data_IF_027240797632
#
_entry.id   IF_027240797632
#
_cell.length_a   1.000
_cell.length_b   1.000
_cell.length_c   1.000
_cell.angle_alpha   90.00
_cell.angle_beta   90.00
_cell.angle_gamma   90.00
#
_symmetry.space_group_name_H-M   'P 1'
#
loop_
_entity.id
_entity.type
_entity.pdbx_description
1 polymer ?
#
# COMPACT_ATOMS: atom_id res chain seq x y z
N UNK A 1 -3.89 -9.51 32.10
CA UNK A 1 -2.94 -9.77 31.48
C UNK A 1 -3.45 -10.98 30.94
N UNK A 2 -3.97 -10.92 29.40
CA UNK A 2 -4.50 -11.93 28.45
C UNK A 2 -3.20 -13.26 28.37
N UNK A 3 -3.39 -14.02 27.78
CA UNK A 3 -2.45 -15.40 28.18
C UNK A 3 -1.60 -14.69 26.55
N UNK A 4 -0.57 -14.97 26.53
CA UNK A 4 -0.24 -14.98 25.00
C UNK A 4 -0.86 -16.06 23.86
N UNK A 5 -1.30 -15.83 23.52
CA UNK A 5 -1.81 -16.50 22.33
C UNK A 5 -1.80 -15.78 20.84
N UNK A 6 -2.37 -16.37 19.77
CA UNK A 6 -2.62 -16.27 18.50
C UNK A 6 -3.70 -15.32 18.33
N UNK A 7 -4.36 -14.97 19.10
CA UNK A 7 -5.53 -13.84 19.41
C UNK A 7 -5.14 -12.92 20.47
N UNK A 8 -4.16 -12.40 20.78
CA UNK A 8 -3.14 -11.37 21.54
C UNK A 8 -3.06 -10.39 20.44
N UNK A 9 -4.35 -9.33 20.13
CA UNK A 9 -4.39 -8.32 19.63
C UNK A 9 -3.55 -7.60 19.85
N UNK A 10 -3.25 -7.23 21.15
CA UNK A 10 -2.08 -5.92 21.65
C UNK A 10 -0.56 -6.29 21.17
N UNK A 11 -0.28 -7.83 21.12
CA UNK A 11 1.03 -8.17 20.57
C UNK A 11 0.76 -7.85 19.35
N UNK A 12 0.02 -8.57 18.68
CA UNK A 12 -0.42 -8.06 17.11
C UNK A 12 -0.60 -7.15 16.61
N UNK A 13 -0.95 -5.65 17.49
CA UNK A 13 -0.80 -4.20 16.80
C UNK A 13 0.21 -3.36 17.34
N UNK A 14 0.82 -3.86 18.28
CA UNK A 14 2.46 -3.32 18.69
C UNK A 14 3.69 -3.94 17.86
N UNK A 15 3.36 -5.32 17.49
CA UNK A 15 4.19 -5.81 16.59
C UNK A 15 4.20 -5.41 14.95
N UNK A 16 2.72 -5.36 14.74
CA UNK A 16 2.25 -4.59 13.67
C UNK A 16 3.13 -3.39 13.16
N UNK A 17 2.74 -2.40 14.73
CA UNK A 17 3.12 -1.06 14.28
C UNK A 17 4.90 -1.01 14.20
N UNK A 18 5.22 -1.83 14.55
CA UNK A 18 6.66 -1.53 14.92
C UNK A 18 7.46 -1.34 13.61
N UNK A 19 6.86 -2.33 12.59
CA UNK A 19 6.97 -2.70 10.98
C UNK A 19 6.90 -1.20 10.77
N UNK A 20 5.55 -1.09 11.18
CA UNK A 20 5.25 0.50 10.05
C UNK A 20 6.13 1.37 10.85
N UNK A 21 7.38 1.79 11.61
CA UNK A 21 8.01 2.27 12.10
C UNK A 21 9.49 2.05 11.28
N UNK A 22 9.80 0.91 11.02
CA UNK A 22 10.77 0.86 10.54
C UNK A 22 11.47 1.47 8.99
N UNK A 23 12.43 2.46 8.64
CA UNK A 23 12.34 3.34 7.70
C UNK A 23 12.85 2.86 6.38
N UNK A 24 13.19 1.69 6.50
CA UNK A 24 14.04 0.49 5.48
C UNK A 24 12.66 -0.21 4.66
N UNK A 25 11.50 -0.90 6.04
CA UNK A 25 10.62 -1.25 5.46
C UNK A 25 9.65 -0.06 5.16
N UNK A 26 9.23 0.80 5.32
CA UNK A 26 8.51 1.78 5.08
C UNK A 26 9.08 2.70 3.40
N UNK A 27 10.36 2.57 3.19
CA UNK A 27 11.11 2.89 1.85
C UNK A 27 10.48 1.71 1.09
N UNK A 28 10.94 0.18 1.41
CA UNK A 28 10.44 -0.84 0.12
C UNK A 28 8.73 -0.78 0.31
N UNK A 29 8.16 -0.69 1.17
CA UNK A 29 6.79 -0.63 1.04
C UNK A 29 6.33 0.82 -0.25
N UNK A 30 7.04 1.80 0.18
CA UNK A 30 6.84 2.74 -0.29
C UNK A 30 7.11 2.94 -2.31
N UNK A 31 8.70 2.26 -2.40
CA UNK A 31 9.24 1.57 -3.69
C UNK A 31 8.33 0.98 -4.47
N UNK A 32 7.93 -0.29 -3.70
CA UNK A 32 7.24 -1.01 -4.86
C UNK A 32 5.79 -1.02 -4.41
N UNK A 33 5.22 -0.35 -3.72
CA UNK A 33 3.49 -0.01 -3.81
C UNK A 33 3.43 0.23 -5.63
N UNK A 34 3.57 1.78 -6.08
CA UNK A 34 3.91 2.01 -7.26
C UNK A 34 3.88 1.50 -8.48
N UNK A 35 4.66 0.28 -8.91
CA UNK A 35 4.96 -0.69 -9.92
C UNK A 35 3.96 -1.87 -9.92
N UNK A 36 3.54 -1.96 -8.54
CA UNK A 36 2.54 -2.94 -8.34
C UNK A 36 1.17 -2.32 -8.82
N UNK A 37 1.04 -1.11 -8.32
CA UNK A 37 -0.27 -0.65 -8.70
C UNK A 37 -0.45 -0.83 -10.25
N UNK A 38 0.96 0.00 -11.04
CA UNK A 38 0.67 0.44 -12.15
C UNK A 38 1.26 -0.66 -12.82
N UNK A 39 1.72 -1.66 -12.34
CA UNK A 39 1.51 -3.38 -13.51
C UNK A 39 -0.29 -3.81 -13.68
N UNK A 40 -0.63 -3.70 -12.23
CA UNK A 40 -2.09 -4.48 -12.50
C UNK A 40 -2.68 -3.49 -13.41
N UNK A 41 -2.55 -2.30 -13.49
CA UNK A 41 -3.63 -1.66 -14.44
C UNK A 41 -3.61 -1.64 -15.65
N UNK A 42 -2.12 -2.14 -16.49
CA UNK A 42 -1.79 -2.54 -17.07
C UNK A 42 -2.57 -3.97 -18.32
N UNK A 43 -2.58 -4.45 -17.00
CA UNK A 43 -3.55 -5.95 -17.02
C UNK A 43 -5.33 -5.35 -17.00
N UNK A 44 -5.32 -4.40 -16.06
CA UNK A 44 -6.99 -4.10 -16.62
C UNK A 44 -7.16 -3.31 -17.44
N UNK A 45 -6.80 -2.74 -18.06
CA UNK A 45 -6.56 -2.43 -19.76
C UNK A 45 -7.44 -3.05 -20.71
N UNK A 46 -7.25 -4.81 -20.50
CA UNK A 46 -7.70 -5.47 -21.38
C UNK A 46 -9.09 -5.83 -21.00
N UNK A 47 -9.17 -5.64 -19.53
CA UNK A 47 -10.78 -5.56 -19.54
C UNK A 47 -12.11 -4.66 -20.14
N UNK A 48 -13.26 -4.96 -20.53
CA UNK A 48 -14.09 -4.27 -21.10
C UNK A 48 -14.27 -2.63 -20.50
N UNK A 49 -14.14 -1.72 -22.02
CA UNK A 49 -14.52 -0.87 -21.90
C UNK A 49 -15.90 -0.25 -21.36
N UNK A 50 -16.01 0.50 -20.49
CA UNK A 50 -17.39 1.20 -20.52
C UNK A 50 -17.65 2.21 -21.51
N UNK A 51 -16.54 3.11 -21.83
CA UNK A 51 -16.92 4.01 -22.89
C UNK A 51 -15.39 4.07 -23.22
N UNK A 52 -15.60 4.43 -24.74
CA UNK A 52 -14.00 4.38 -25.24
C UNK A 52 -14.22 5.98 -25.57
N UNK A 53 -12.39 7.25 -24.84
CA UNK A 53 -12.33 8.09 -25.28
C UNK A 53 -12.17 8.52 -26.26
N UNK A 54 -11.55 7.19 -27.47
CA UNK A 54 -11.06 8.06 -28.73
C UNK A 54 -12.20 8.43 -29.51
N UNK A 55 -13.44 8.01 -28.42
CA UNK A 55 -14.96 8.86 -30.05
C UNK A 55 -15.25 10.07 -29.41
N UNK A 56 -14.73 10.73 -28.70
CA UNK A 56 -15.04 11.91 -27.89
C UNK A 56 -14.10 13.27 -28.52
N UNK A 57 -13.13 12.45 -29.34
CA UNK A 57 -12.82 13.82 -30.51
C UNK A 57 -12.20 14.84 -29.67
N UNK A 58 -11.94 15.08 -28.27
CA UNK A 58 -11.16 15.75 -27.79
C UNK A 58 -9.81 15.69 -27.58
N UNK A 59 -9.06 14.61 -28.09
CA UNK A 59 -7.34 14.43 -27.83
C UNK A 59 -6.74 14.02 -29.21
N UNK A 60 -5.80 14.30 -29.22
CA UNK A 60 -4.98 14.36 -30.69
C UNK A 60 -5.35 12.58 -30.88
N UNK A 61 -5.38 12.28 -32.29
CA UNK A 61 -5.68 11.29 -32.67
C UNK A 61 -4.66 9.99 -32.07
N UNK A 62 -3.15 10.58 -32.03
CA UNK A 62 -2.39 9.70 -31.38
C UNK A 62 -2.76 8.86 -30.11
N UNK A 63 -3.30 9.70 -29.08
CA UNK A 63 -3.51 9.47 -27.95
C UNK A 63 -4.97 9.12 -27.54
N UNK A 64 -5.97 9.11 -28.65
CA UNK A 64 -7.02 8.58 -28.65
C UNK A 64 -7.33 6.78 -28.83
N UNK A 65 -6.25 6.50 -28.97
CA UNK A 65 -6.68 4.47 -29.08
C UNK A 65 -6.45 4.16 -27.86
N UNK A 66 -5.45 4.92 -27.05
CA UNK A 66 -5.03 4.14 -25.95
C UNK A 66 -5.77 4.44 -24.54
N UNK A 67 -6.67 5.91 -24.27
CA UNK A 67 -7.27 6.11 -23.15
C UNK A 67 -8.90 5.78 -23.31
N UNK A 68 -8.68 4.43 -22.56
CA UNK A 68 -10.22 3.86 -22.42
C UNK A 68 -10.48 4.15 -20.90
N UNK A 69 -12.14 4.55 -20.77
CA UNK A 69 -12.84 4.03 -19.28
C UNK A 69 -13.25 2.69 -18.92
N UNK A 70 -12.30 1.89 -18.07
CA UNK A 70 -12.64 0.51 -18.12
C UNK A 70 -12.10 0.43 -16.64
N UNK A 71 -12.42 -0.96 -15.88
CA UNK A 71 -12.10 -1.32 -14.44
C UNK A 71 -10.51 -0.26 -14.01
N UNK A 72 -9.49 -0.78 -14.72
CA UNK A 72 -7.92 0.17 -14.58
C UNK A 72 -8.50 1.86 -14.06
N UNK A 73 -9.30 2.36 -14.67
CA UNK A 73 -9.88 4.32 -14.77
C UNK A 73 -10.45 3.84 -13.44
N UNK A 74 -11.51 3.41 -13.63
CA UNK A 74 -12.28 3.45 -11.87
C UNK A 74 -12.11 3.16 -10.89
N UNK A 75 -10.71 1.76 -10.73
CA UNK A 75 -9.91 1.57 -9.58
C UNK A 75 -9.19 2.71 -9.47
N UNK A 76 -8.16 3.44 -10.48
CA UNK A 76 -7.52 4.82 -10.28
C UNK A 76 -8.23 5.68 -9.73
N UNK A 77 -9.70 6.27 -10.35
CA UNK A 77 -10.15 7.48 -9.63
C UNK A 77 -10.52 7.26 -8.13
N UNK A 78 -11.03 5.80 -8.01
CA UNK A 78 -11.65 5.32 -6.41
C UNK A 78 -10.31 5.67 -5.29
N UNK A 79 -9.03 4.76 -6.14
CA UNK A 79 -8.69 5.07 -4.84
C UNK A 79 -7.57 6.62 -4.97
N UNK A 80 -7.61 7.16 -5.76
CA UNK A 80 -7.07 8.83 -5.81
C UNK A 80 -7.90 9.17 -4.86
N UNK A 81 -9.52 9.23 -4.91
CA UNK A 81 -10.28 9.68 -3.97
C UNK A 81 -10.34 9.33 -2.75
N UNK A 82 -9.92 8.21 -2.38
CA UNK A 82 -9.89 7.36 -1.26
C UNK A 82 -8.86 8.07 -0.32
N UNK A 83 -7.73 8.68 -1.32
CA UNK A 83 -6.80 8.92 -0.83
C UNK A 83 -6.09 10.34 -0.37
N UNK A 84 -7.14 11.24 -1.25
CA UNK A 84 -7.98 12.87 -1.19
C UNK A 84 -8.51 12.82 0.11
N UNK A 85 -9.02 11.76 0.74
CA UNK A 85 -10.26 11.76 1.97
C UNK A 85 -9.06 11.62 3.09
N UNK A 86 -8.48 10.96 3.26
CA UNK A 86 -7.86 10.84 4.26
C UNK A 86 -6.46 11.54 4.56
N UNK A 87 -5.97 11.99 3.13
CA UNK A 87 -4.87 13.28 3.89
C UNK A 87 -5.06 14.20 2.13
N UNK A 88 -5.42 15.81 2.38
CA UNK A 88 -5.85 16.43 1.24
C UNK A 88 -4.58 16.71 0.47
N UNK A 89 -3.36 17.06 1.50
CA UNK A 89 -2.24 17.31 0.69
C UNK A 89 -1.28 15.78 0.37
N UNK A 90 -0.99 14.95 0.87
CA UNK A 90 -0.93 13.39 0.45
C UNK A 90 -1.25 12.80 -0.64
N UNK A 91 -2.72 13.09 0.00
CA UNK A 91 -3.43 12.29 -1.00
C UNK A 91 -3.72 13.14 -2.47
N UNK A 92 -3.85 14.48 -2.73
CA UNK A 92 -3.50 15.27 -4.10
C UNK A 92 -2.19 14.46 -4.84
N UNK A 93 -1.53 14.67 -4.11
CA UNK A 93 0.02 14.07 -4.74
C UNK A 93 -0.54 12.75 -5.06
N UNK A 94 -1.03 11.72 -4.39
CA UNK A 94 -1.04 10.30 -4.56
C UNK A 94 -2.42 10.13 -5.42
N UNK A 95 -3.32 10.85 -5.50
CA UNK A 95 -4.35 10.86 -6.88
C UNK A 95 -3.47 11.17 -8.35
N UNK A 96 -2.91 12.42 -8.41
CA UNK A 96 -2.42 12.56 -9.37
C UNK A 96 -1.41 11.74 -10.27
N UNK A 97 -0.54 10.86 -8.87
CA UNK A 97 0.34 9.47 -9.36
C UNK A 97 -0.84 8.21 -10.00
N UNK A 98 -1.86 8.13 -9.21
CA UNK A 98 -3.14 6.87 -9.55
C UNK A 98 -3.44 7.59 -10.93
N UNK A 99 -3.62 8.75 -11.36
CA UNK A 99 -4.06 9.06 -12.80
C UNK A 99 -2.39 9.44 -13.71
N UNK A 100 -1.46 9.44 -12.97
CA UNK A 100 -0.71 9.58 -14.17
C UNK A 100 -0.29 8.25 -14.48
N UNK A 101 -0.40 6.96 -13.66
CA UNK A 101 -0.08 5.67 -13.37
C UNK A 101 -1.05 4.94 -14.55
N UNK A 102 -2.29 5.36 -14.48
CA UNK A 102 -3.18 5.33 -15.67
C UNK A 102 -3.12 5.45 -17.03
N UNK A 103 -3.22 6.43 -17.13
CA UNK A 103 -2.34 6.78 -18.58
C UNK A 103 -1.53 6.63 -19.04
N UNK A 104 -0.46 6.04 -18.50
CA UNK A 104 1.31 5.73 -18.75
C UNK A 104 0.58 3.88 -18.70
N UNK A 105 0.03 3.53 -17.77
CA UNK A 105 -0.04 1.92 -18.23
C UNK A 105 -1.19 1.26 -19.84
N UNK A 106 -2.28 2.54 -19.53
CA UNK A 106 -2.94 2.59 -20.52
C UNK A 106 -2.03 2.51 -22.36
N UNK A 107 -1.08 3.56 -21.88
CA UNK A 107 -0.28 3.55 -23.38
C UNK A 107 0.63 2.50 -23.29
N UNK A 108 1.38 1.58 -22.27
CA UNK A 108 2.09 0.70 -22.28
C UNK A 108 1.52 -0.67 -22.45
N UNK A 109 -0.24 -0.64 -22.14
CA UNK A 109 -0.68 -2.10 -22.54
C UNK A 109 -0.96 -2.16 -23.95
N UNK A 110 -1.19 -0.77 -24.77
CA UNK A 110 -2.03 -0.72 -25.91
C UNK A 110 -0.82 -1.03 -26.69
N UNK A 111 0.54 -0.88 -26.49
CA UNK A 111 1.67 -1.03 -27.43
C UNK A 111 2.39 -2.96 -27.20
N UNK A 112 1.78 -3.18 -26.06
CA UNK A 112 2.85 -4.51 -25.81
C UNK A 112 1.57 -5.65 -26.22
N UNK A 113 0.23 -5.05 -26.22
CA UNK A 113 -0.95 -6.08 -26.10
C UNK A 113 -0.69 -7.44 -25.31
N UNK A 114 -1.96 -8.22 -25.42
CA UNK A 114 -2.20 -8.83 -23.95
C UNK A 114 -0.54 -10.46 -23.82
N UNK A 115 -0.65 -10.84 -25.16
CA UNK A 115 0.18 -11.75 -24.85
C UNK A 115 1.15 -11.75 -24.58
N UNK A 116 2.02 -10.60 -24.45
CA UNK A 116 3.22 -9.76 -23.68
C UNK A 116 3.25 -8.98 -22.32
N UNK A 117 1.88 -8.06 -22.26
CA UNK A 117 1.57 -7.74 -21.21
C UNK A 117 1.44 -8.69 -19.87
N UNK A 118 0.55 -9.69 -20.13
CA UNK A 118 0.52 -10.24 -18.80
C UNK A 118 1.67 -10.92 -18.38
N UNK A 119 3.01 -11.30 -19.02
CA UNK A 119 4.08 -11.70 -18.57
C UNK A 119 5.09 -10.65 -17.51
N UNK A 120 4.80 -10.02 -18.63
CA UNK A 120 5.72 -8.51 -17.75
C UNK A 120 5.26 -8.25 -16.53
N UNK A 121 3.50 -7.87 -16.52
CA UNK A 121 3.02 -8.04 -15.02
C UNK A 121 3.31 -9.20 -13.75
N UNK A 122 3.19 -10.29 -14.82
CA UNK A 122 3.66 -11.58 -13.84
C UNK A 122 4.61 -11.60 -13.08
N UNK A 123 6.08 -10.93 -13.74
CA UNK A 123 7.44 -10.83 -13.61
C UNK A 123 6.96 -9.81 -12.42
N UNK A 124 7.00 -8.89 -12.60
CA UNK A 124 6.80 -7.15 -11.96
C UNK A 124 5.84 -7.48 -10.45
N UNK A 125 4.94 -7.76 -10.69
CA UNK A 125 4.25 -8.75 -9.03
C UNK A 125 4.77 -9.49 -8.66
N UNK A 126 5.56 -10.91 -9.25
CA UNK A 126 6.06 -11.47 -8.27
C UNK A 126 7.23 -10.60 -7.48
N UNK A 127 8.11 -9.94 -8.61
CA UNK A 127 9.71 -9.58 -7.50
C UNK A 127 8.81 -8.06 -6.83
N UNK A 128 7.88 -7.46 -7.16
CA UNK A 128 7.89 -6.65 -6.11
C UNK A 128 6.95 -6.80 -4.40
N UNK A 129 6.04 -7.91 -4.96
CA UNK A 129 5.15 -8.36 -3.87
C UNK A 129 6.18 -9.29 -3.10
N UNK A 130 7.52 -10.08 -3.42
CA UNK A 130 8.68 -10.69 -2.70
C UNK A 130 9.23 -9.77 -2.14
N UNK A 131 9.90 -9.07 -2.65
CA UNK A 131 10.64 -7.33 -2.34
C UNK A 131 9.69 -7.01 -0.83
N UNK A 132 7.99 -6.70 -0.89
CA UNK A 132 7.89 -6.39 0.16
C UNK A 132 7.48 -7.59 1.07
N UNK A 133 7.27 -8.52 0.82
CA UNK A 133 7.25 -9.46 2.25
C UNK A 133 8.60 -9.66 2.91
N UNK A 134 9.95 -9.63 1.90
CA UNK A 134 10.99 -9.97 2.19
C UNK A 134 11.70 -8.48 3.38
N UNK A 135 10.90 -7.36 2.86
CA UNK A 135 11.16 -6.77 3.60
C UNK A 135 10.58 -7.02 5.48
N UNK A 136 9.19 -7.29 5.37
CA UNK A 136 8.38 -7.70 6.83
C UNK A 136 9.14 -8.57 7.40
N UNK A 137 10.02 -10.16 6.56
CA UNK A 137 9.91 -11.19 7.46
C UNK A 137 11.29 -11.27 7.52
N UNK A 138 12.32 -10.65 6.55
CA UNK A 138 13.73 -10.16 7.06
C UNK A 138 14.02 -9.58 8.65
N UNK A 139 13.52 -8.73 9.16
CA UNK A 139 13.19 -7.80 10.14
C UNK A 139 12.46 -8.63 11.10
N UNK A 140 11.53 -9.73 10.88
CA UNK A 140 10.97 -11.06 11.91
C UNK A 140 12.02 -11.69 12.29
N UNK A 141 12.62 -12.08 11.49
CA UNK A 141 13.80 -13.08 12.01
C UNK A 141 14.83 -12.58 12.59
N UNK A 142 15.29 -11.39 12.52
CA UNK A 142 16.51 -10.37 12.93
C UNK A 142 16.00 -9.91 14.52
N UNK A 143 14.86 -9.38 14.61
CA UNK A 143 14.27 -9.45 16.30
C UNK A 143 13.55 -10.76 17.06
N UNK A 144 13.72 -11.61 15.94
CA UNK A 144 13.58 -12.82 17.29
C UNK A 144 14.79 -13.62 17.59
N UNK A 145 16.08 -13.78 16.65
CA UNK A 145 17.17 -14.30 16.78
C UNK A 145 18.04 -13.39 17.61
N UNK A 146 18.09 -12.27 16.92
CA UNK A 146 19.17 -11.35 17.39
C UNK A 146 18.64 -10.16 18.06
N UNK A 147 17.55 -10.32 18.78
CA UNK A 147 17.10 -8.92 19.45
C UNK A 147 17.11 -8.19 18.84
N UNK A 148 17.12 -7.67 17.54
CA UNK A 148 17.32 -6.49 16.57
C UNK A 148 16.11 -5.47 17.12
N UNK A 149 16.34 -4.10 17.39
CA UNK A 149 15.31 -3.39 17.31
C UNK A 149 15.31 -2.41 16.30
N UNK A 150 13.99 -2.52 15.76
CA UNK A 150 13.32 -1.57 14.38
C UNK A 150 13.59 -0.22 14.19
N UNK A 151 14.07 0.28 15.30
CA UNK A 151 14.89 1.95 15.44
C UNK A 151 15.46 2.15 16.75
N UNK A 152 16.60 2.86 16.93
CA UNK A 152 16.84 2.72 18.37
C UNK A 152 15.98 3.28 19.81
N UNK A 153 15.99 2.36 20.13
CA UNK A 153 15.12 3.14 21.79
C UNK A 153 13.69 2.42 21.69
N UNK A 154 13.31 1.29 20.57
CA UNK A 154 12.27 1.00 20.22
C UNK A 154 11.30 0.05 21.30
N UNK A 155 12.14 -0.94 22.13
CA UNK A 155 11.61 -1.43 22.93
C UNK A 155 11.42 -0.38 24.00
N UNK A 156 12.28 0.92 24.19
CA UNK A 156 12.10 1.55 25.76
C UNK A 156 10.55 2.43 25.49
N UNK A 157 10.44 2.53 24.44
CA UNK A 157 8.94 3.97 24.07
C UNK A 157 7.83 2.79 24.13
N UNK A 158 8.00 1.52 23.79
CA UNK A 158 6.90 0.51 23.78
C UNK A 158 6.58 0.24 25.15
N UNK A 159 7.62 -0.19 25.79
CA UNK A 159 7.29 -0.09 27.42
C UNK A 159 6.86 0.89 28.07
N UNK A 160 7.51 2.45 27.80
CA UNK A 160 6.96 3.78 28.71
C UNK A 160 5.46 3.57 28.25
N UNK A 161 4.61 3.41 26.44
CA UNK A 161 3.57 3.76 26.34
C UNK A 161 2.55 2.71 26.73
N UNK A 162 2.91 1.58 27.05
CA UNK A 162 2.22 0.28 27.77
C UNK A 162 2.09 0.92 28.93
N UNK A 163 2.88 1.01 29.81
CA UNK A 163 3.11 1.57 31.08
C UNK A 163 2.04 2.60 31.56
N UNK A 164 1.79 3.70 30.32
CA UNK A 164 1.05 4.93 30.28
C UNK A 164 0.03 4.58 30.24
N UNK A 165 -0.64 3.15 29.38
CA UNK A 165 -2.02 2.79 29.19
C UNK A 165 -2.43 2.54 30.45
N UNK A 166 -1.57 1.20 31.07
CA UNK A 166 -2.46 0.25 32.07
C UNK A 166 -2.38 1.54 33.40
N UNK A 167 -1.58 2.80 33.27
CA UNK A 167 -1.88 3.71 34.37
C UNK A 167 -3.20 4.26 34.43
N UNK A 168 -3.22 4.54 33.01
CA UNK A 168 -4.98 5.61 32.47
C UNK A 168 -6.03 4.51 32.55
N UNK A 169 -5.87 3.24 32.50
CA UNK A 169 -6.83 2.01 32.44
C UNK A 169 -7.08 2.07 34.50
N UNK A 170 -6.27 1.91 35.20
CA UNK A 170 -6.20 1.56 36.31
C UNK A 170 -6.52 2.22 37.16
N UNK A 171 -6.67 3.72 36.86
CA UNK A 171 -6.61 5.27 37.22
C UNK A 171 -8.52 5.33 36.96
N UNK A 172 -8.80 5.46 36.08
CA UNK A 172 -10.37 5.26 35.41
C UNK A 172 -11.00 3.75 35.99
N UNK A 173 -10.65 2.76 36.48
CA UNK A 173 -11.47 2.11 37.11
C UNK A 173 -11.14 2.14 38.68
N UNK A 174 -10.12 3.02 39.21
CA UNK A 174 -10.55 3.41 40.80
C UNK A 174 -11.80 5.00 40.68
N UNK A 175 -11.75 5.89 39.48
CA UNK A 175 -12.74 6.40 39.64
C UNK A 175 -13.99 5.87 39.34
N UNK A 176 -14.46 4.98 38.97
CA UNK A 176 -15.87 4.26 38.22
C UNK A 176 -16.36 3.37 39.58
N UNK A 177 -15.11 3.16 40.81
CA UNK A 177 -15.59 2.83 41.68
C UNK A 177 -15.55 3.71 43.30
N UNK A 178 -15.18 4.43 42.97
CA UNK A 178 -15.45 5.86 43.83
C UNK A 178 -16.89 6.49 43.31
#
# INVERSE_FOLDING_TARGET
MGKPGLLDLENQFSFYGAYHSNPFNILIHTLFVWPIFFTSLILFYFTPAFYDLSQSGIFPSGFNHALVLNYGSAFSIFLGLFYVVLDKKAGSLAALLCLACWVGASFIAAKLGYSLAWKVVLVSQLLCWTGQFLGHGIFEVLQSLFGYEPYPGFHMRVNAKIKAEIKEWQDKKQKKVS
#
